data_IF_403609008748
#
_entry.id   IF_403609008748
#
_cell.length_a   1.000
_cell.length_b   1.000
_cell.length_c   1.000
_cell.angle_alpha   90.00
_cell.angle_beta   90.00
_cell.angle_gamma   90.00
#
_symmetry.space_group_name_H-M   'P 1'
#
loop_
_entity.id
_entity.type
_entity.pdbx_description
1 polymer ?
#
# COMPACT_ATOMS: atom_id res chain seq x y z
N UNK A 1 8.53 -2.02 13.61
CA UNK A 1 6.91 -2.12 13.95
C UNK A 1 6.91 -2.00 12.42
N UNK A 2 5.53 -3.13 12.34
CA UNK A 2 4.65 -3.55 11.24
C UNK A 2 3.80 -2.15 10.58
N UNK A 3 3.57 -2.06 9.69
CA UNK A 3 3.26 -1.08 8.99
C UNK A 3 1.99 -1.51 8.01
N UNK A 4 1.27 -0.38 7.43
CA UNK A 4 -0.01 -0.41 6.69
C UNK A 4 0.53 0.66 5.36
N UNK A 5 0.71 0.07 4.67
CA UNK A 5 1.12 0.76 2.81
C UNK A 5 -0.53 0.78 1.91
N UNK A 6 -1.00 2.31 2.21
CA UNK A 6 -2.12 2.71 1.70
C UNK A 6 -2.11 3.79 0.78
N UNK A 7 -2.95 4.21 -0.06
CA UNK A 7 -2.89 4.75 -1.31
C UNK A 7 -4.43 5.71 -1.60
N UNK A 8 -4.00 6.76 -2.03
CA UNK A 8 -4.78 7.85 -2.79
C UNK A 8 -5.90 7.45 -3.27
N UNK A 9 -5.45 6.04 -3.97
CA UNK A 9 -5.56 5.48 -5.20
C UNK A 9 -5.45 4.28 -5.64
N UNK A 10 -6.00 3.36 -6.82
CA UNK A 10 -5.42 2.59 -7.32
C UNK A 10 -4.33 3.01 -8.54
N UNK A 11 -3.44 1.93 -8.57
CA UNK A 11 -2.35 2.34 -9.72
C UNK A 11 -1.29 3.11 -9.46
N UNK A 12 -0.99 3.70 -8.51
CA UNK A 12 -0.60 4.96 -7.63
C UNK A 12 0.96 4.48 -7.22
N UNK A 13 1.63 3.38 -7.84
CA UNK A 13 2.77 2.81 -7.09
C UNK A 13 2.63 1.84 -5.62
N UNK A 14 1.39 1.34 -5.04
CA UNK A 14 1.81 0.78 -3.66
C UNK A 14 2.70 -0.43 -3.44
N UNK A 15 2.50 -1.35 -4.52
CA UNK A 15 2.79 -2.65 -4.69
C UNK A 15 4.85 -2.00 -4.85
N UNK A 16 5.06 -0.90 -5.61
CA UNK A 16 6.54 -0.54 -5.50
C UNK A 16 7.09 0.04 -4.12
N UNK A 17 6.34 0.57 -3.72
CA UNK A 17 6.42 1.55 -1.96
C UNK A 17 6.62 0.00 -1.12
N UNK A 18 6.05 -0.64 -1.33
CA UNK A 18 6.04 -2.26 -0.52
C UNK A 18 7.12 -3.02 -0.92
N UNK A 19 7.38 -3.03 -2.02
CA UNK A 19 8.72 -3.35 -2.59
C UNK A 19 10.22 -2.87 -1.77
N UNK A 20 9.97 -1.76 -2.07
CA UNK A 20 11.22 -0.95 -1.75
C UNK A 20 11.61 -1.39 0.12
N UNK A 21 10.22 -1.01 0.67
CA UNK A 21 9.98 -1.34 2.34
C UNK A 21 10.71 -2.36 2.79
N UNK A 22 10.29 -3.66 1.84
CA UNK A 22 10.60 -4.77 2.00
C UNK A 22 11.97 -5.24 1.76
N UNK A 23 12.61 -4.55 0.38
CA UNK A 23 13.51 -4.83 0.21
C UNK A 23 15.19 -3.77 1.17
N UNK A 24 14.69 -2.62 1.92
CA UNK A 24 15.61 -2.24 2.47
C UNK A 24 15.26 -2.75 3.79
N UNK A 25 14.48 -3.13 4.59
CA UNK A 25 14.14 -3.68 5.77
C UNK A 25 14.10 -4.67 6.29
N UNK A 26 14.12 -5.82 4.94
CA UNK A 26 13.59 -7.24 5.12
C UNK A 26 11.89 -7.75 5.73
N UNK A 27 11.10 -6.67 5.97
CA UNK A 27 9.97 -6.81 6.25
C UNK A 27 9.36 -7.96 5.30
N UNK A 28 8.15 -8.39 6.62
CA UNK A 28 7.70 -9.36 5.29
C UNK A 28 6.40 -8.34 4.65
N UNK A 29 6.28 -9.35 3.86
CA UNK A 29 5.06 -8.89 2.66
C UNK A 29 3.12 -9.17 3.17
N UNK A 30 2.36 -8.89 3.38
CA UNK A 30 1.01 -9.46 3.30
C UNK A 30 -0.35 -8.59 2.28
N UNK A 31 -0.61 -8.65 1.43
CA UNK A 31 -1.84 -8.18 0.88
C UNK A 31 -3.46 -9.31 1.20
N UNK A 32 -4.10 -8.44 2.17
CA UNK A 32 -4.98 -8.89 2.80
C UNK A 32 -6.28 -9.27 1.96
N UNK A 33 -6.10 -8.75 0.80
CA UNK A 33 -6.78 -8.58 -0.51
C UNK A 33 -6.62 -8.68 -1.64
N UNK A 34 -6.42 -9.64 -2.89
CA UNK A 34 -6.38 -9.37 -4.03
C UNK A 34 -7.70 -9.65 -4.91
N UNK A 35 -7.98 -8.75 -5.90
CA UNK A 35 -8.81 -8.39 -6.85
C UNK A 35 -8.33 -8.67 -8.21
N UNK A 36 -8.53 -9.67 -8.72
CA UNK A 36 -8.13 -10.31 -10.13
C UNK A 36 -6.49 -10.20 -10.01
N UNK A 37 -6.03 -10.41 -11.43
CA UNK A 37 -4.76 -10.37 -11.97
C UNK A 37 -3.61 -11.17 -11.05
N UNK A 38 -4.14 -12.47 -10.67
CA UNK A 38 -3.98 -13.35 -9.82
C UNK A 38 -2.37 -14.10 -10.07
N UNK A 39 -2.17 -13.86 -11.60
CA UNK A 39 -1.16 -14.84 -12.02
C UNK A 39 0.07 -13.48 -11.92
N UNK A 40 -0.22 -12.25 -11.81
CA UNK A 40 0.48 -10.99 -11.72
C UNK A 40 0.15 -10.36 -10.58
N UNK A 41 -0.35 -10.84 -9.49
CA UNK A 41 -0.62 -10.31 -8.58
C UNK A 41 0.02 -9.22 -7.50
N UNK A 42 -0.18 -8.72 -6.81
CA UNK A 42 1.08 -7.73 -6.13
C UNK A 42 2.04 -8.89 -5.38
N UNK A 43 0.77 -9.98 -4.51
CA UNK A 43 2.61 -10.62 -4.04
C UNK A 43 3.01 -11.37 -4.73
N UNK A 44 2.89 -11.36 -6.47
CA UNK A 44 3.90 -12.21 -7.00
C UNK A 44 4.60 -10.97 -7.39
N UNK A 45 4.32 -9.87 -7.39
CA UNK A 45 5.33 -8.63 -8.03
C UNK A 45 6.27 -8.83 -6.96
N UNK A 46 6.05 -8.70 -5.40
CA UNK A 46 6.90 -8.66 -5.05
C UNK A 46 7.96 -9.81 -4.68
N UNK A 47 7.46 -11.15 -4.80
CA UNK A 47 8.62 -12.03 -4.77
C UNK A 47 9.23 -12.42 -6.27
N UNK A 48 8.90 -11.64 -7.20
CA UNK A 48 9.51 -11.47 -8.22
C UNK A 48 11.08 -10.40 -7.51
N UNK A 49 10.45 -9.48 -7.48
CA UNK A 49 11.47 -8.27 -7.37
C UNK A 49 12.19 -7.63 -6.00
N UNK A 50 11.32 -8.57 -4.95
CA UNK A 50 11.97 -8.06 -3.55
C UNK A 50 13.38 -9.59 -3.49
N UNK A 51 14.40 -9.61 -2.88
CA UNK A 51 15.56 -10.20 -3.23
C UNK A 51 16.14 -10.47 -1.76
N UNK A 52 15.86 -9.50 -0.74
CA UNK A 52 16.01 -9.73 0.55
C UNK A 52 15.74 -10.81 1.35
N UNK A 53 16.77 -11.83 1.66
CA UNK A 53 16.77 -13.09 2.13
C UNK A 53 15.65 -13.19 3.65
N UNK A 54 15.80 -12.10 4.15
CA UNK A 54 14.97 -11.89 5.21
C UNK A 54 13.09 -11.80 5.54
N UNK A 55 12.35 -11.03 4.00
CA UNK A 55 11.40 -10.97 3.38
C UNK A 55 10.44 -12.47 2.91
N UNK A 56 9.35 -12.68 4.34
CA UNK A 56 8.18 -13.50 3.51
C UNK A 56 7.28 -13.21 3.12
N UNK A 57 6.87 -13.82 2.02
CA UNK A 57 5.53 -13.51 1.69
C UNK A 57 4.45 -14.36 2.41
N UNK A 58 3.32 -13.85 2.80
CA UNK A 58 2.41 -14.42 3.31
C UNK A 58 1.06 -14.62 2.60
N UNK A 59 0.80 -15.45 2.01
CA UNK A 59 -0.80 -15.83 1.53
C UNK A 59 -2.08 -14.63 1.73
N UNK A 60 -2.66 -13.81 0.37
CA UNK A 60 -3.87 -13.21 0.95
C UNK A 60 -4.89 -13.85 1.69
N UNK A 61 -5.63 -13.51 2.43
CA UNK A 61 -6.78 -13.83 3.02
C UNK A 61 -7.78 -13.95 1.90
N UNK A 62 -7.93 -13.00 1.17
CA UNK A 62 -8.87 -13.07 -0.37
C UNK A 62 -8.35 -13.06 -1.60
N UNK A 63 -8.38 -13.72 -2.18
CA UNK A 63 -8.16 -13.98 -3.84
C UNK A 63 -9.49 -14.10 -4.81
N UNK A 64 -9.36 -13.14 -5.36
CA UNK A 64 -10.82 -13.05 -6.03
C UNK A 64 -10.08 -13.16 -8.00
N UNK A 65 -11.28 -13.74 -8.50
CA UNK A 65 -10.59 -14.16 -10.02
C UNK A 65 -11.19 -12.67 -10.88
N UNK A 66 -11.85 -11.39 -10.21
CA UNK A 66 -12.63 -11.06 -11.17
C UNK A 66 -11.85 -9.56 -11.11
N UNK A 67 -11.20 -8.80 -11.89
CA UNK A 67 -10.57 -7.59 -12.01
C UNK A 67 -11.38 -6.04 -11.70
N UNK A 68 -12.03 -6.29 -10.48
CA UNK A 68 -12.53 -5.07 -10.23
C UNK A 68 -12.41 -4.59 -8.60
N UNK A 69 -13.07 -3.75 -7.80
CA UNK A 69 -13.33 -3.44 -7.16
C UNK A 69 -13.39 -4.41 -5.63
N UNK A 70 -13.25 -4.47 -4.52
CA UNK A 70 -12.99 -5.92 -4.33
C UNK A 70 -14.65 -6.10 -3.57
N UNK A 71 -15.12 -5.54 -3.31
CA UNK A 71 -16.57 -5.66 -2.96
C UNK A 71 -17.65 -5.82 -4.17
N UNK A 72 -17.38 -5.66 -5.74
CA UNK A 72 -18.16 -6.24 -6.51
C UNK A 72 -17.38 -7.44 -7.48
N UNK A 73 -16.20 -7.91 -6.99
CA UNK A 73 -15.37 -8.79 -7.84
C UNK A 73 -15.59 -9.95 -6.31
N UNK A 74 -15.70 -9.75 -5.12
CA UNK A 74 -16.33 -10.60 -4.40
C UNK A 74 -17.85 -11.09 -4.80
N UNK A 75 -18.74 -10.36 -5.13
CA UNK A 75 -20.00 -10.63 -5.68
C UNK A 75 -20.07 -11.56 -6.68
N UNK A 76 -19.37 -11.08 -7.85
CA UNK A 76 -19.13 -11.93 -8.89
C UNK A 76 -18.83 -13.20 -8.54
N UNK A 77 -17.97 -13.40 -8.11
CA UNK A 77 -17.01 -14.25 -7.84
C UNK A 77 -18.00 -15.63 -6.68
N UNK A 78 -18.37 -14.97 -6.01
CA UNK A 78 -19.81 -15.85 -5.13
C UNK A 78 -19.44 -15.82 -3.75
N UNK A 79 -18.37 -15.14 -3.74
CA UNK A 79 -17.30 -15.41 -2.68
C UNK A 79 -17.85 -13.53 -1.29
N UNK A 80 -17.82 -14.23 0.08
CA UNK A 80 -18.44 -13.08 1.37
C UNK A 80 -17.16 -12.56 2.01
N UNK A 81 -16.73 -11.84 1.60
CA UNK A 81 -15.43 -10.54 2.31
C UNK A 81 -16.19 -10.29 3.91
N UNK A 82 -15.42 -11.16 5.01
CA UNK A 82 -15.68 -10.97 6.57
C UNK A 82 -14.37 -10.11 7.36
N UNK A 83 -14.62 -9.20 8.04
CA UNK A 83 -13.20 -8.92 8.37
C UNK A 83 -12.83 -9.67 9.25
N UNK A 84 -13.39 -10.71 10.34
CA UNK A 84 -13.02 -11.71 10.83
C UNK A 84 -12.15 -12.50 10.11
N UNK A 85 -12.05 -13.16 9.31
CA UNK A 85 -11.25 -13.70 8.29
C UNK A 85 -10.23 -13.18 7.74
N UNK A 86 -9.77 -11.32 7.96
CA UNK A 86 -8.73 -10.87 7.28
C UNK A 86 -8.16 -10.83 8.63
N UNK A 87 -7.02 -11.55 9.03
CA UNK A 87 -6.16 -12.07 9.94
C UNK A 87 -4.59 -11.77 9.75
N UNK A 88 -4.05 -10.97 10.73
CA UNK A 88 -2.52 -10.55 10.16
C UNK A 88 -1.78 -11.70 10.89
N UNK A 89 -1.02 -12.01 9.73
CA UNK A 89 0.13 -13.61 9.54
C UNK A 89 0.78 -13.30 11.02
N UNK A 90 1.22 -14.51 11.90
CA UNK A 90 2.19 -14.53 12.76
C UNK A 90 3.15 -14.87 12.01
N UNK A 91 4.36 -13.82 12.26
CA UNK A 91 5.59 -13.20 12.30
C UNK A 91 6.19 -13.07 13.10
N UNK A 92 7.66 -13.40 13.20
CA UNK A 92 8.73 -12.70 14.14
C UNK A 92 8.95 -11.64 13.60
N UNK A 93 8.89 -11.33 12.03
CA UNK A 93 9.29 -10.03 11.64
C UNK A 93 8.23 -8.77 11.53
N UNK A 94 8.64 -7.66 11.62
CA UNK A 94 7.94 -6.35 11.42
C UNK A 94 7.17 -7.08 9.60
N UNK A 95 5.98 -6.44 9.43
CA UNK A 95 5.19 -6.72 8.35
C UNK A 95 4.86 -5.61 7.23
N UNK A 96 5.04 -5.75 6.44
CA UNK A 96 4.30 -4.53 5.55
C UNK A 96 3.08 -5.31 4.73
N UNK A 97 1.84 -4.31 5.11
CA UNK A 97 0.73 -4.87 5.03
C UNK A 97 -0.14 -3.61 3.70
N UNK A 98 0.15 -3.44 2.45
CA UNK A 98 -0.69 -3.40 1.72
C UNK A 98 -1.93 -3.28 1.18
N UNK A 99 -3.11 -2.64 1.33
CA UNK A 99 -4.38 -1.89 0.83
C UNK A 99 -4.34 -1.87 -0.37
N UNK A 100 -6.05 -2.65 -0.53
CA UNK A 100 -6.35 -3.27 -2.01
C UNK A 100 -7.02 -1.90 -2.91
N UNK A 101 -6.51 -0.90 -3.63
CA UNK A 101 -7.26 0.44 -4.47
C UNK A 101 -6.83 1.57 -3.24
N UNK A 102 -7.89 2.72 -3.58
CA UNK A 102 -7.77 3.40 -2.39
C UNK A 102 -8.25 3.42 -0.99
N UNK A 103 -8.05 4.54 0.17
CA UNK A 103 -8.03 3.91 1.26
C UNK A 103 -9.76 3.78 1.61
N UNK A 104 -10.58 4.63 0.84
CA UNK A 104 -11.54 4.67 0.43
C UNK A 104 -12.73 3.75 0.28
N UNK A 105 -11.82 3.05 -0.67
CA UNK A 105 -12.12 1.84 -1.45
C UNK A 105 -13.16 0.59 -0.65
N UNK A 106 -13.91 -0.16 -0.99
CA UNK A 106 -15.16 -0.96 -0.86
C UNK A 106 -14.61 -2.46 -0.57
N UNK A 107 -14.72 -3.05 0.45
CA UNK A 107 -13.88 -4.72 0.15
C UNK A 107 -14.95 -5.16 0.51
N UNK A 108 -16.13 -4.99 1.23
CA UNK A 108 -17.61 -5.85 1.19
C UNK A 108 -19.15 -4.53 1.71
N UNK A 109 -19.90 -5.17 1.29
CA UNK A 109 -20.94 -3.81 2.04
C UNK A 109 -20.93 -3.78 3.29
N UNK A 110 -20.80 -2.30 3.95
CA UNK A 110 -20.31 -1.91 4.97
C UNK A 110 -19.25 -1.43 5.49
N UNK A 111 -17.89 -2.24 4.41
CA UNK A 111 -16.66 -2.75 5.23
C UNK A 111 -15.87 -1.86 3.57
N UNK A 112 -14.81 -1.03 4.38
CA UNK A 112 -13.94 -0.30 3.89
C UNK A 112 -12.33 -0.42 4.04
N UNK A 113 -11.50 -0.13 3.08
CA UNK A 113 -10.24 -0.15 3.43
C UNK A 113 -10.07 0.38 4.79
N UNK A 114 -10.40 1.57 4.72
CA UNK A 114 -10.25 2.30 6.24
C UNK A 114 -10.72 1.64 7.62
N UNK A 115 -11.33 0.73 7.48
CA UNK A 115 -12.09 0.12 8.65
C UNK A 115 -11.08 -1.54 9.01
N UNK A 116 -10.37 -1.59 7.68
CA UNK A 116 -9.67 -2.82 7.99
C UNK A 116 -8.31 -1.60 8.85
N UNK A 117 -8.01 -1.00 7.76
CA UNK A 117 -6.44 -0.30 8.28
C UNK A 117 -6.59 0.22 10.48
N UNK A 118 -8.23 0.53 10.66
CA UNK A 118 -8.34 0.93 12.21
C UNK A 118 -8.25 -0.38 12.75
N UNK A 119 -8.74 -1.40 12.06
CA UNK A 119 -8.78 -3.03 12.58
C UNK A 119 -7.70 -3.40 12.98
N UNK A 120 -6.48 -3.23 12.32
CA UNK A 120 -5.01 -3.69 12.42
C UNK A 120 -4.24 -2.89 13.31
N UNK A 121 -4.94 -1.78 13.52
CA UNK A 121 -4.21 -0.35 14.32
C UNK A 121 -2.94 0.03 14.69
N UNK A 122 -2.45 -0.39 13.00
CA UNK A 122 -0.97 -0.08 12.61
C UNK A 122 -0.71 1.19 11.90
N UNK A 123 0.28 1.86 12.44
CA UNK A 123 0.71 3.50 11.30
C UNK A 123 0.72 2.92 9.78
N UNK A 124 -0.19 3.83 8.91
CA UNK A 124 0.16 4.32 7.63
C UNK A 124 1.16 4.71 7.10
N UNK A 125 1.44 4.67 6.27
CA UNK A 125 2.33 5.25 5.24
C UNK A 125 1.78 4.98 3.74
N UNK A 126 1.15 6.60 3.68
CA UNK A 126 0.12 7.65 2.29
C UNK A 126 0.77 7.53 1.10
N UNK A 127 0.60 6.39 0.46
CA UNK A 127 1.26 6.89 -1.12
C UNK A 127 0.13 7.56 -1.51
N UNK A 128 0.70 8.38 -2.34
CA UNK A 128 0.13 9.73 -3.26
C UNK A 128 1.55 9.06 -4.90
N UNK A 129 0.91 9.37 -5.76
CA UNK A 129 1.01 9.69 -7.22
C UNK A 129 1.09 11.47 -7.86
N UNK A 130 1.36 12.01 -8.49
CA UNK A 130 1.27 13.04 -9.20
C UNK A 130 0.36 12.99 -10.66
N UNK A 131 -0.83 13.64 -10.11
CA UNK A 131 -1.48 13.74 -11.78
C UNK A 131 -3.04 14.30 -11.34
N UNK A 132 -3.06 15.21 -12.41
CA UNK A 132 -4.38 16.33 -12.25
C UNK A 132 -5.44 15.77 -10.82
N UNK A 133 -5.69 16.63 -10.09
CA UNK A 133 -6.27 16.28 -8.62
C UNK A 133 -5.67 15.35 -7.69
N UNK A 134 -4.99 15.19 -7.69
CA UNK A 134 -3.62 14.29 -6.67
C UNK A 134 -3.96 15.14 -5.23
N UNK A 135 -3.60 16.46 -5.83
CA UNK A 135 -3.76 17.12 -4.44
C UNK A 135 -5.43 17.06 -3.91
N UNK A 136 -6.12 17.02 -4.25
CA UNK A 136 -7.22 16.92 -3.75
C UNK A 136 -7.83 15.32 -2.91
N UNK A 137 -7.42 14.48 -3.59
CA UNK A 137 -7.10 12.69 -3.52
C UNK A 137 -6.55 12.91 -2.00
N UNK A 138 -5.43 13.24 -1.89
CA UNK A 138 -4.29 13.28 -1.13
C UNK A 138 -4.87 13.50 0.22
N UNK A 139 -5.43 14.76 -0.01
CA UNK A 139 -6.14 15.72 1.69
C UNK A 139 -6.93 14.89 1.94
N UNK A 140 -8.38 14.88 1.01
CA UNK A 140 -9.10 13.43 1.19
C UNK A 140 -8.58 12.54 2.30
N UNK A 141 -7.97 12.15 1.71
CA UNK A 141 -7.66 10.46 2.44
C UNK A 141 -6.63 10.85 3.61
N UNK A 142 -5.85 12.22 3.72
CA UNK A 142 -4.99 12.28 5.10
C UNK A 142 -6.64 12.92 6.22
N UNK A 143 -7.53 13.21 5.71
CA UNK A 143 -8.71 13.92 6.27
C UNK A 143 -9.50 12.91 6.98
N UNK A 144 -9.65 11.64 5.95
CA UNK A 144 -10.85 10.57 6.50
C UNK A 144 -9.46 9.81 7.40
N UNK A 145 -8.27 9.97 7.51
CA UNK A 145 -7.12 8.55 8.28
C UNK A 145 -6.85 9.77 9.46
N UNK A 146 -7.10 11.00 9.67
CA UNK A 146 -7.34 11.59 10.56
C UNK A 146 -8.87 12.05 11.34
N UNK A 147 -9.90 11.71 10.86
CA UNK A 147 -10.91 11.41 11.60
C UNK A 147 -11.24 10.20 12.31
N UNK A 148 -10.34 9.23 11.71
CA UNK A 148 -10.57 8.10 12.68
C UNK A 148 -9.33 7.74 13.29
N UNK A 149 -8.73 8.78 13.97
CA UNK A 149 -7.34 8.80 14.64
C UNK A 149 -6.70 8.02 14.19
N UNK A 150 -6.16 7.56 13.28
CA UNK A 150 -5.18 6.15 12.79
C UNK A 150 -3.91 7.08 12.65
N UNK A 151 -2.61 6.57 12.85
CA UNK A 151 -1.84 7.55 12.75
C UNK A 151 -0.76 7.56 11.66
N UNK A 152 -0.30 8.26 10.94
CA UNK A 152 0.19 8.73 9.56
C UNK A 152 1.55 8.62 9.51
N UNK A 153 2.43 7.34 9.58
CA UNK A 153 4.01 7.95 9.72
C UNK A 153 4.51 8.54 8.56
N UNK A 154 3.91 8.78 7.65
CA UNK A 154 4.60 9.75 6.52
C UNK A 154 3.85 9.52 4.93
N UNK A 155 4.48 10.23 3.96
CA UNK A 155 4.03 10.54 2.61
C UNK A 155 5.11 9.59 1.88
N UNK A 156 4.70 9.10 0.87
CA UNK A 156 5.49 8.44 0.12
C UNK A 156 4.50 8.72 -1.59
N UNK A 157 5.75 9.75 -2.56
CA UNK A 157 5.37 10.27 -3.75
C UNK A 157 5.72 9.20 -4.66
N UNK A 158 5.17 8.56 -5.31
CA UNK A 158 5.58 7.70 -6.50
C UNK A 158 5.29 8.39 -8.06
N UNK A 159 6.19 8.67 -9.24
CA UNK A 159 6.23 8.84 -9.97
C UNK A 159 7.12 10.19 -10.61
N UNK A 160 6.55 10.70 -11.57
CA UNK A 160 6.93 11.96 -11.75
C UNK A 160 6.97 12.70 -10.88
N UNK A 161 7.88 13.55 -9.95
CA UNK A 161 8.16 14.65 -9.45
C UNK A 161 7.43 16.25 -9.66
N UNK A 162 6.46 16.56 -9.35
CA UNK A 162 5.94 17.96 -9.62
C UNK A 162 6.01 18.38 -8.20
N UNK A 163 7.05 19.47 -8.12
CA UNK A 163 7.30 19.77 -6.80
C UNK A 163 6.73 20.89 -6.09
N UNK A 164 6.10 21.97 -6.82
CA UNK A 164 4.63 22.65 -6.41
C UNK A 164 3.40 22.05 -5.94
N UNK A 165 3.27 20.41 -6.20
CA UNK A 165 2.09 19.33 -5.55
C UNK A 165 2.58 18.79 -4.50
N UNK A 166 3.98 18.35 -4.46
CA UNK A 166 4.61 17.52 -2.90
C UNK A 166 4.74 18.64 -2.14
N UNK A 167 5.23 20.06 -2.26
CA UNK A 167 5.55 21.05 -1.38
C UNK A 167 4.01 21.51 -0.92
N UNK A 168 3.32 21.79 -1.61
CA UNK A 168 1.58 22.28 -0.85
C UNK A 168 1.62 20.92 -0.13
N UNK A 169 1.31 19.58 -0.55
CA UNK A 169 1.11 18.28 0.54
C UNK A 169 1.60 18.41 1.68
N UNK A 170 2.87 18.51 1.87
CA UNK A 170 3.56 18.32 2.70
C UNK A 170 3.42 19.78 3.71
N UNK A 171 3.48 20.53 3.17
CA UNK A 171 3.23 22.13 3.62
C UNK A 171 1.61 22.00 4.34
N UNK A 172 0.83 21.41 3.82
CA UNK A 172 -0.74 21.16 4.42
C UNK A 172 -0.99 20.15 5.39
N UNK A 173 -0.58 18.69 5.42
CA UNK A 173 0.03 18.08 6.25
C UNK A 173 0.62 17.61 7.57
N UNK A 174 1.83 18.44 7.46
CA UNK A 174 2.69 18.60 8.22
C UNK A 174 3.90 16.86 8.46
N UNK A 175 2.92 16.57 7.42
CA UNK A 175 3.87 14.67 7.64
C UNK A 175 4.88 14.99 7.11
N UNK A 176 5.83 14.15 7.37
CA UNK A 176 6.93 14.09 6.75
C UNK A 176 7.08 13.32 5.59
N UNK A 177 7.85 13.37 4.78
CA UNK A 177 8.76 12.60 3.62
C UNK A 177 9.04 11.43 4.06
N UNK A 178 8.77 10.67 3.94
CA UNK A 178 9.43 9.12 3.74
C UNK A 178 10.80 8.76 3.06
N UNK A 179 10.12 8.79 1.27
CA UNK A 179 10.64 8.99 0.24
C UNK A 179 9.83 9.14 -1.21
N UNK A 180 10.85 9.58 -1.50
CA UNK A 180 9.81 9.74 -3.55
C UNK A 180 10.14 8.66 -3.57
N UNK A 181 9.81 7.82 -5.16
CA UNK A 181 9.63 6.53 -6.00
C UNK A 181 9.91 7.34 -7.02
N UNK A 182 11.25 7.28 -8.03
CA UNK A 182 10.84 7.91 -9.91
C UNK A 182 10.11 6.68 -10.50
N UNK A 183 9.70 7.27 -11.38
CA UNK A 183 9.84 6.54 -12.51
C UNK A 183 10.72 5.56 -12.94
N UNK A 184 10.43 4.60 -12.68
CA UNK A 184 11.30 2.87 -13.44
C UNK A 184 11.15 3.25 -14.69
N UNK A 185 12.50 3.16 -15.40
CA UNK A 185 12.29 2.60 -17.32
C UNK A 185 12.12 1.33 -17.10
N UNK A 186 12.75 0.05 -16.17
CA UNK A 186 12.61 -0.97 -16.44
C UNK A 186 12.39 -1.41 -14.72
N UNK A 187 11.16 -2.28 -13.97
CA UNK A 187 11.24 -2.19 -12.82
C UNK A 187 11.09 -4.05 -12.68
N UNK A 188 12.86 -4.44 -11.92
CA UNK A 188 12.93 -5.77 -11.83
C UNK A 188 13.79 -5.83 -10.28
N UNK A 189 14.01 -6.28 -10.00
CA UNK A 189 14.82 -6.79 -8.78
C UNK A 189 16.25 -6.07 -8.44
N UNK A 190 16.58 -6.20 -9.31
CA UNK A 190 17.83 -5.19 -9.33
C UNK A 190 17.91 -3.83 -9.29
N UNK A 191 16.99 -2.99 -9.72
CA UNK A 191 16.29 -2.02 -9.98
C UNK A 191 15.87 -1.78 -8.80
N UNK A 192 14.77 -2.16 -7.96
CA UNK A 192 14.22 -2.10 -6.66
C UNK A 192 15.67 -2.50 -5.28
N UNK A 193 16.36 -3.05 -5.89
CA UNK A 193 17.57 -3.45 -4.85
C UNK A 193 18.31 -2.15 -4.82
N UNK A 194 18.45 -1.70 -5.89
CA UNK A 194 19.60 -0.48 -5.98
C UNK A 194 18.84 1.17 -5.29
N UNK A 195 17.54 0.74 -5.71
CA UNK A 195 17.19 1.86 -5.32
C UNK A 195 17.01 1.65 -3.72
N UNK A 196 16.60 1.05 -3.08
CA UNK A 196 16.30 0.90 -1.69
C UNK A 196 17.53 1.07 -0.68
N UNK A 197 18.73 0.72 -1.26
CA UNK A 197 20.30 1.24 -1.01
C UNK A 197 19.98 2.52 -0.67
N UNK A 198 19.41 3.51 -1.58
CA UNK A 198 19.71 4.86 -1.28
C UNK A 198 18.65 5.75 -0.45
N UNK A 199 17.61 5.01 0.26
CA UNK A 199 16.55 5.69 1.02
C UNK A 199 17.04 5.10 2.41
N UNK A 200 16.60 6.34 3.01
CA UNK A 200 16.94 6.06 4.82
C UNK A 200 15.34 5.88 5.42
N UNK A 201 14.99 4.79 5.42
CA UNK A 201 13.62 4.81 6.06
C UNK A 201 13.42 4.36 7.55
N UNK A 202 12.90 5.12 8.14
CA UNK A 202 13.08 5.14 9.74
C UNK A 202 11.67 5.66 10.16
N UNK A 203 11.28 4.36 10.13
CA UNK A 203 9.84 3.78 11.02
C UNK A 203 9.91 3.08 12.16
#
# INVERSE_FOLDING_TARGET
MSIIVAGIHTGIGKTICSAVICQALGYDYFKPVQAGDLENSDSVFIKKNVINPSCTIHPESYQLLTPASPHFAAALDGITIKKENIILPVSKNNIVIETAGGIMSPLAKGFLNIDLVQHFNLPVILVASNYLGSINHTLLSFSALQQRNIPIQGLVFCGEAVESTRQYILEYTQLPLVFSIPLFQNINSHAIAEFAKTVSINL
#
